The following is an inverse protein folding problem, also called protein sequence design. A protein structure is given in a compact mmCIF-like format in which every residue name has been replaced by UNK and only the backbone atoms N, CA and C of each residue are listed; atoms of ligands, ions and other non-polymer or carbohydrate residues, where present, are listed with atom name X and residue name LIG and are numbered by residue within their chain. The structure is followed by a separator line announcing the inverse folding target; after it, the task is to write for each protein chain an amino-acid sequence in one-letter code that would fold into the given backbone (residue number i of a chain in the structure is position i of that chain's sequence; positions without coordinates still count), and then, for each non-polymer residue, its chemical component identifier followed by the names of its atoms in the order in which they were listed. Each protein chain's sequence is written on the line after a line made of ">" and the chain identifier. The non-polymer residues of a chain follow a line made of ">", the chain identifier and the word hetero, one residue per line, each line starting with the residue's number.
data_IF_857417254813
#
_entry.id   IF_857417254813
#
_cell.length_a   1.000
_cell.length_b   1.000
_cell.length_c   1.000
_cell.angle_alpha   90.00
_cell.angle_beta   90.00
_cell.angle_gamma   90.00
#
_symmetry.space_group_name_H-M   'P 1'
#
loop_
_entity.id
_entity.type
_entity.pdbx_description
1 polymer ?
#
# COMPACT_ATOMS: atom_id res chain seq x y z
N UNK A 1 28.50 15.22 -9.75
CA UNK A 1 27.62 15.28 -10.42
C UNK A 1 26.52 16.26 -9.38
N UNK A 2 26.21 17.46 -9.69
CA UNK A 2 25.38 18.18 -9.03
C UNK A 2 23.91 18.12 -8.46
N UNK A 3 23.59 17.06 -7.65
CA UNK A 3 22.18 16.80 -7.43
C UNK A 3 21.76 18.26 -6.99
N UNK A 4 21.15 18.81 -7.62
CA UNK A 4 20.14 20.16 -7.04
C UNK A 4 18.79 19.46 -5.88
N UNK A 5 19.62 19.25 -5.12
CA UNK A 5 18.91 18.99 -3.60
C UNK A 5 18.05 19.77 -2.99
N UNK A 6 16.80 19.34 -3.73
CA UNK A 6 15.48 20.17 -2.87
C UNK A 6 15.46 20.83 -1.56
N UNK A 7 15.65 21.88 -1.43
CA UNK A 7 15.32 22.41 0.00
C UNK A 7 14.40 22.00 1.06
N UNK A 8 12.91 21.97 0.17
CA UNK A 8 11.52 21.65 0.93
C UNK A 8 11.84 20.08 1.13
N UNK A 9 12.40 18.93 0.28
CA UNK A 9 12.42 17.70 0.87
C UNK A 9 13.71 17.72 1.70
N UNK A 10 14.41 18.23 1.58
CA UNK A 10 16.00 18.20 2.68
C UNK A 10 15.08 18.43 4.15
N UNK A 11 14.41 19.88 3.92
CA UNK A 11 13.62 19.87 5.06
C UNK A 11 12.99 19.11 5.86
N UNK A 12 11.95 18.86 5.06
CA UNK A 12 10.82 17.70 5.53
C UNK A 12 11.69 16.20 5.75
N UNK A 13 12.93 16.16 5.33
CA UNK A 13 13.45 14.49 5.39
C UNK A 13 14.29 14.51 6.69
N UNK A 14 14.79 15.79 7.08
CA UNK A 14 15.56 16.26 8.28
C UNK A 14 14.01 15.78 9.52
N UNK A 15 13.51 16.76 9.43
CA UNK A 15 12.04 16.99 10.25
C UNK A 15 11.24 15.42 10.32
N UNK A 16 10.90 14.37 9.15
CA UNK A 16 10.63 13.12 9.25
C UNK A 16 11.78 12.02 10.18
N UNK A 17 13.11 12.14 10.23
CA UNK A 17 14.30 11.42 10.75
C UNK A 17 14.53 11.78 12.17
N UNK A 18 14.49 13.22 12.20
CA UNK A 18 14.56 13.41 14.02
C UNK A 18 13.60 13.07 14.70
N UNK A 19 12.45 13.22 13.93
CA UNK A 19 10.82 12.46 14.93
C UNK A 19 11.24 10.90 14.73
N UNK A 20 11.62 10.14 13.90
CA UNK A 20 11.61 9.06 14.16
C UNK A 20 12.56 8.67 14.86
N UNK A 21 14.01 9.46 15.08
CA UNK A 21 14.77 8.97 16.06
C UNK A 21 14.39 9.28 17.45
N UNK A 22 13.70 10.37 17.46
CA UNK A 22 12.79 10.66 19.37
C UNK A 22 12.20 9.61 19.37
N UNK A 23 11.17 8.98 18.42
CA UNK A 23 10.28 7.96 18.80
C UNK A 23 10.79 6.48 19.05
N UNK A 24 11.96 6.41 18.39
CA UNK A 24 12.64 5.22 18.62
C UNK A 24 13.67 4.37 19.41
N UNK A 25 13.77 3.57 20.19
CA UNK A 25 14.52 3.08 20.62
C UNK A 25 15.22 1.59 20.09
N UNK A 26 16.11 0.75 21.16
CA UNK A 26 16.94 -0.37 20.22
C UNK A 26 17.43 -0.31 18.99
N UNK A 27 17.56 -1.72 18.07
CA UNK A 27 17.88 -1.63 16.88
C UNK A 27 17.13 -0.53 16.20
N UNK A 28 16.00 -0.01 15.87
CA UNK A 28 15.28 0.76 15.22
C UNK A 28 16.18 1.94 15.43
N UNK A 29 16.40 2.50 16.55
CA UNK A 29 17.21 3.68 16.68
C UNK A 29 19.11 3.21 15.98
N UNK A 30 19.14 2.30 16.30
CA UNK A 30 20.65 1.98 16.22
C UNK A 30 20.74 2.36 14.36
N UNK A 31 19.92 1.60 13.63
CA UNK A 31 19.51 1.54 12.01
C UNK A 31 19.30 2.98 11.82
N UNK A 32 18.35 4.17 12.01
CA UNK A 32 18.20 4.92 12.19
C UNK A 32 19.38 6.22 11.65
N UNK A 33 20.60 5.74 12.79
CA UNK A 33 21.44 6.66 13.05
C UNK A 33 22.65 6.44 12.17
N UNK A 34 22.58 4.71 11.04
CA UNK A 34 23.66 4.53 10.43
C UNK A 34 23.45 5.78 9.04
N UNK A 35 25.09 5.35 8.21
CA UNK A 35 24.83 5.82 6.51
C UNK A 35 23.29 5.19 5.99
N UNK A 36 22.81 6.26 5.38
CA UNK A 36 20.85 5.69 4.44
C UNK A 36 21.19 6.11 3.34
N UNK A 37 22.28 6.08 2.61
CA UNK A 37 22.42 6.62 1.12
C UNK A 37 20.92 6.34 0.46
N UNK A 38 20.84 4.95 0.30
CA UNK A 38 20.25 4.38 -0.59
C UNK A 38 18.66 4.55 -0.31
N UNK A 39 18.67 4.56 0.94
CA UNK A 39 16.85 4.86 1.56
C UNK A 39 16.90 6.59 1.45
N UNK A 40 17.89 7.33 1.41
CA UNK A 40 17.59 8.51 1.30
C UNK A 40 17.03 9.30 -0.24
N UNK A 41 17.85 8.12 -1.45
CA UNK A 41 17.51 8.40 -2.94
C UNK A 41 16.13 7.60 -2.96
N UNK A 42 15.68 6.34 -2.36
CA UNK A 42 14.15 5.90 -2.33
C UNK A 42 13.48 6.94 -2.25
N UNK A 43 13.68 7.49 -0.83
CA UNK A 43 12.43 8.89 -0.49
C UNK A 43 12.64 9.81 -1.25
N UNK A 44 13.81 10.22 -1.80
CA UNK A 44 14.20 11.54 -2.98
C UNK A 44 13.72 11.35 -4.45
N UNK A 45 13.92 10.17 -4.75
CA UNK A 45 14.23 10.01 -6.59
C UNK A 45 13.04 9.58 -6.68
N UNK A 46 12.38 8.94 -5.75
CA UNK A 46 11.04 7.75 -6.26
C UNK A 46 9.76 8.41 -5.50
N UNK A 47 10.00 8.47 -3.74
CA UNK A 47 8.63 8.38 -3.64
C UNK A 47 8.74 10.51 -3.43
N UNK A 48 9.54 11.15 -3.38
CA UNK A 48 9.00 12.44 -2.59
C UNK A 48 8.54 13.23 -4.49
N UNK A 49 9.03 12.20 -5.45
CA UNK A 49 8.70 12.82 -6.98
C UNK A 49 7.55 12.68 -6.84
N UNK A 50 7.16 11.30 -6.31
CA UNK A 50 5.50 10.94 -6.91
C UNK A 50 4.52 11.59 -5.73
N UNK A 51 4.95 11.93 -4.77
CA UNK A 51 3.81 12.30 -3.54
C UNK A 51 3.95 13.81 -3.05
N UNK A 52 5.11 14.17 -3.50
CA UNK A 52 5.28 15.63 -3.32
C UNK A 52 5.39 15.97 -1.66
N UNK A 53 5.42 14.73 -0.51
CA UNK A 53 5.49 15.14 0.51
C UNK A 53 6.18 13.47 1.25
N UNK A 54 6.80 13.63 2.87
CA UNK A 54 6.94 13.06 3.44
C UNK A 54 6.03 12.29 4.17
N UNK A 55 4.93 12.56 4.68
CA UNK A 55 3.80 12.59 5.20
C UNK A 55 3.15 10.50 5.26
N UNK A 56 3.26 10.28 6.74
CA UNK A 56 2.62 8.91 6.71
C UNK A 56 3.68 8.02 6.45
N UNK A 57 4.88 8.24 5.97
CA UNK A 57 6.28 7.68 5.64
C UNK A 57 6.91 7.26 7.01
N UNK A 58 6.97 5.98 7.00
CA UNK A 58 7.97 5.61 8.26
C UNK A 58 8.94 5.03 8.19
N UNK A 59 10.04 5.45 8.69
CA UNK A 59 11.64 5.05 8.01
C UNK A 59 11.88 4.03 9.14
N UNK A 60 12.52 2.95 8.91
CA UNK A 60 13.32 2.00 9.08
C UNK A 60 11.84 0.97 10.02
N UNK A 61 10.65 0.56 9.26
CA UNK A 61 9.25 0.46 10.63
C UNK A 61 9.69 -1.07 10.43
N UNK A 62 9.81 -1.48 11.94
CA UNK A 62 9.65 -2.48 12.27
C UNK A 62 8.26 -3.52 12.03
N UNK A 63 8.66 -4.21 11.69
CA UNK A 63 7.63 -6.02 11.42
C UNK A 63 8.01 -6.89 12.15
N UNK A 64 6.65 -7.37 12.36
CA UNK A 64 6.96 -8.62 13.45
C UNK A 64 6.83 -9.60 12.01
N UNK A 65 7.91 -10.81 12.11
CA UNK A 65 7.73 -11.44 11.71
C UNK A 65 7.02 -13.19 11.54
N UNK A 66 6.52 -14.08 10.99
CA UNK A 66 5.96 -14.98 11.69
C UNK A 66 6.64 -15.89 12.50
N UNK A 67 7.69 -16.15 12.69
CA UNK A 67 8.42 -16.29 13.57
C UNK A 67 9.13 -15.60 14.90
N UNK A 68 8.18 -14.77 15.44
CA UNK A 68 8.32 -13.66 16.01
C UNK A 68 9.98 -12.90 16.58
N UNK A 69 10.28 -13.10 15.46
CA UNK A 69 12.00 -11.85 14.66
C UNK A 69 11.41 -10.56 15.14
N UNK A 70 11.80 -9.78 15.11
CA UNK A 70 11.48 -8.66 14.42
C UNK A 70 12.72 -8.09 13.48
N UNK A 71 11.77 -7.35 12.29
CA UNK A 71 12.62 -6.94 10.60
C UNK A 71 12.41 -6.10 10.74
N UNK A 72 13.20 -5.31 9.40
CA UNK A 72 13.07 -3.68 9.47
C UNK A 72 12.67 -4.01 8.16
N UNK A 73 12.32 -2.91 7.09
CA UNK A 73 11.86 -2.41 5.85
C UNK A 73 12.28 -0.97 6.22
N UNK A 74 13.22 -0.64 4.95
CA UNK A 74 13.32 1.12 4.69
C UNK A 74 12.74 2.44 5.35
N UNK A 75 11.39 1.68 3.93
CA UNK A 75 10.36 2.59 5.41
C UNK A 75 8.66 1.52 5.06
N UNK A 76 7.91 2.21 5.27
CA UNK A 76 6.46 1.87 5.86
C UNK A 76 5.68 2.82 5.26
N UNK A 77 4.56 2.56 4.95
CA UNK A 77 3.52 3.33 4.91
C UNK A 77 2.37 3.02 5.39
N UNK A 78 1.65 3.09 6.23
CA UNK A 78 0.33 2.76 6.90
C UNK A 78 -1.01 3.69 6.91
N UNK A 79 -1.57 3.55 5.51
CA UNK A 79 -2.96 4.09 4.89
C UNK A 79 -4.01 3.51 5.66
N UNK A 80 -4.77 4.87 6.04
CA UNK A 80 -6.36 4.44 7.17
C UNK A 80 -6.88 3.87 6.09
N UNK A 81 -6.60 2.52 5.45
CA UNK A 81 -7.61 1.81 5.44
C UNK A 81 -7.85 0.57 6.10
N UNK A 82 -9.36 -0.16 6.05
CA UNK A 82 -9.22 -1.17 6.80
C UNK A 82 -8.70 -2.34 6.41
N UNK A 83 -7.76 -2.54 6.33
CA UNK A 83 -6.59 -3.77 6.01
C UNK A 83 -5.55 -3.85 7.18
N UNK A 84 -4.91 -4.50 7.08
CA UNK A 84 -4.60 -5.43 7.86
C UNK A 84 -2.84 -4.75 8.17
N UNK A 85 -2.74 -4.47 6.78
CA UNK A 85 -1.12 -3.92 6.42
C UNK A 85 -0.74 -3.13 5.28
N UNK A 86 0.28 -2.61 5.22
CA UNK A 86 0.69 -1.49 4.59
C UNK A 86 1.06 -1.39 3.41
N UNK A 87 2.26 -0.68 2.68
CA UNK A 87 2.79 -0.64 1.96
C UNK A 87 4.61 -0.67 2.72
N UNK A 88 5.16 -1.46 1.90
CA UNK A 88 7.11 -1.43 2.25
C UNK A 88 7.51 -1.20 1.06
N UNK A 89 8.37 -0.39 1.33
CA UNK A 89 9.66 -0.27 0.46
C UNK A 89 11.12 -0.61 0.89
N UNK A 90 11.72 -0.81 -0.09
CA UNK A 90 13.22 -1.04 0.57
C UNK A 90 14.16 -0.63 -0.96
N UNK A 91 15.22 -0.20 -0.58
CA UNK A 91 16.20 -0.11 -1.59
C UNK A 91 17.67 -1.42 -1.63
N UNK A 92 17.41 -1.28 -2.48
CA UNK A 92 18.59 -2.78 -2.50
C UNK A 92 19.84 -2.25 -3.00
N UNK A 93 20.97 -2.62 -2.27
CA UNK A 93 22.29 -2.15 -3.02
C UNK A 93 22.59 -3.78 -3.43
N UNK A 94 23.13 -3.51 -4.53
CA UNK A 94 23.80 -4.62 -4.89
C UNK A 94 25.40 -4.37 -5.05
N UNK A 95 25.91 -5.25 -4.24
CA UNK A 95 27.30 -5.24 -3.75
C UNK A 95 27.93 -6.44 -4.44
N UNK A 96 29.51 -6.15 -4.83
CA UNK A 96 29.90 -7.40 -5.72
C UNK A 96 30.76 -8.77 -5.06
N UNK A 97 30.97 -8.00 -3.61
CA UNK A 97 31.93 -8.29 -2.54
C UNK A 97 32.01 -9.18 -2.03
N UNK A 98 30.86 -10.25 -1.93
CA UNK A 98 29.90 -11.18 -1.04
C UNK A 98 29.72 -12.44 -2.18
N UNK A 99 30.19 -13.24 -2.08
CA UNK A 99 30.20 -14.74 -3.09
C UNK A 99 29.25 -15.50 -2.20
N UNK A 100 29.56 -15.87 -0.97
CA UNK A 100 28.80 -17.26 0.04
C UNK A 100 28.25 -16.44 1.11
N UNK A 101 28.45 -15.85 1.78
CA UNK A 101 27.56 -14.86 2.16
C UNK A 101 26.46 -14.15 1.84
N UNK A 102 26.86 -14.01 1.06
CA UNK A 102 25.30 -13.65 -0.05
C UNK A 102 24.36 -14.91 -0.64
N UNK A 103 24.96 -16.28 -0.54
CA UNK A 103 23.87 -16.72 -1.01
C UNK A 103 23.19 -17.04 -0.22
N UNK A 104 23.32 -17.12 1.43
CA UNK A 104 22.61 -17.37 2.70
C UNK A 104 21.77 -15.93 2.91
N UNK A 105 22.08 -14.80 2.81
CA UNK A 105 21.39 -13.75 2.86
C UNK A 105 20.33 -13.54 1.62
N UNK A 106 20.68 -14.06 0.45
CA UNK A 106 20.09 -13.98 -0.52
C UNK A 106 18.80 -14.91 -0.59
N UNK A 107 18.99 -16.16 -0.15
CA UNK A 107 18.14 -16.61 0.39
C UNK A 107 17.07 -16.60 1.76
N UNK A 108 18.06 -16.05 2.51
CA UNK A 108 16.91 -15.26 3.86
C UNK A 108 15.94 -13.92 3.12
N UNK A 109 16.19 -13.48 1.90
CA UNK A 109 16.02 -12.17 1.45
C UNK A 109 14.57 -12.86 0.82
N UNK A 110 14.73 -13.64 -0.03
CA UNK A 110 13.87 -14.60 -0.78
C UNK A 110 12.37 -14.98 0.42
N UNK A 111 13.12 -15.79 0.90
CA UNK A 111 11.85 -16.49 2.09
C UNK A 111 11.13 -15.24 3.12
N UNK A 112 11.73 -13.95 3.53
CA UNK A 112 11.38 -12.84 4.02
C UNK A 112 10.54 -12.16 3.14
N UNK A 113 10.60 -12.28 1.46
CA UNK A 113 9.95 -11.34 1.10
C UNK A 113 8.53 -12.32 0.48
N UNK A 114 8.82 -13.92 0.85
CA UNK A 114 7.41 -14.29 0.81
C UNK A 114 6.39 -14.53 1.94
N UNK A 115 6.94 -14.31 3.19
CA UNK A 115 6.52 -14.33 4.37
C UNK A 115 5.67 -12.86 4.33
N UNK A 116 6.47 -11.96 4.22
CA UNK A 116 5.84 -10.21 4.22
C UNK A 116 4.40 -10.39 2.77
N UNK A 117 4.16 -11.52 1.96
CA UNK A 117 3.47 -11.23 0.88
C UNK A 117 2.80 -11.93 1.48
N UNK A 118 3.08 -13.55 2.34
CA UNK A 118 1.55 -13.97 2.96
C UNK A 118 0.86 -13.55 3.68
N UNK A 119 1.67 -12.71 4.45
CA UNK A 119 0.88 -11.85 6.01
C UNK A 119 -0.05 -10.83 4.76
N UNK A 120 0.27 -10.02 3.87
CA UNK A 120 -0.63 -9.22 2.93
C UNK A 120 0.43 -7.62 2.89
N UNK A 121 1.35 -7.74 3.70
CA UNK A 121 2.32 -6.47 3.16
C UNK A 121 2.26 -6.55 1.44
N UNK A 122 2.11 -4.93 1.07
CA UNK A 122 2.56 -4.83 -0.24
C UNK A 122 3.88 -4.29 0.07
N UNK A 123 4.87 -5.22 -1.13
CA UNK A 123 6.01 -4.57 -1.68
C UNK A 123 7.05 -4.71 -2.15
N UNK A 124 7.51 -3.13 -2.53
CA UNK A 124 7.75 -2.72 -3.54
C UNK A 124 9.83 -2.46 -2.93
N UNK A 125 10.58 -3.27 -3.93
CA UNK A 125 12.05 -3.46 -4.00
C UNK A 125 12.76 -2.55 -5.36
N UNK A 126 13.33 -1.09 -4.91
CA UNK A 126 14.23 -0.74 -6.51
C UNK A 126 15.62 -0.89 -5.75
N UNK A 127 16.49 -0.96 -7.06
CA UNK A 127 18.16 -1.42 -6.76
C UNK A 127 18.77 -0.37 -7.10
N UNK A 128 19.33 0.19 -6.13
CA UNK A 128 20.34 1.68 -6.64
C UNK A 128 20.59 2.26 -7.48
N UNK A 129 20.88 1.51 -8.42
CA UNK A 129 21.05 1.60 -9.91
C UNK A 129 19.88 2.30 -10.85
N UNK A 130 18.73 1.76 -10.37
CA UNK A 130 17.51 2.11 -11.03
C UNK A 130 17.22 3.11 -10.28
N UNK A 131 17.26 3.54 -9.32
CA UNK A 131 17.10 4.97 -8.58
C UNK A 131 17.74 5.79 -8.64
N UNK A 132 18.88 5.85 -9.17
CA UNK A 132 19.68 6.91 -10.03
C UNK A 132 19.90 6.82 -11.29
N UNK A 133 19.70 5.74 -12.00
CA UNK A 133 20.07 5.85 -13.42
C UNK A 133 18.83 5.63 -14.40
N UNK A 134 17.92 5.40 -13.69
CA UNK A 134 16.31 4.69 -14.20
C UNK A 134 15.10 5.45 -13.21
N UNK A 135 15.07 6.43 -12.62
CA UNK A 135 14.28 7.12 -11.77
C UNK A 135 12.87 7.16 -11.46
N UNK A 136 12.83 7.86 -13.13
CA UNK A 136 11.39 8.05 -13.61
C UNK A 136 10.61 6.33 -14.00
N UNK A 137 11.51 5.31 -13.98
CA UNK A 137 10.79 4.16 -13.98
C UNK A 137 10.28 3.76 -12.75
N UNK A 138 11.03 3.88 -12.01
CA UNK A 138 10.93 3.71 -10.31
C UNK A 138 9.68 4.68 -10.33
N UNK A 139 9.50 5.42 -10.00
CA UNK A 139 8.36 7.06 -10.16
C UNK A 139 7.29 6.02 -10.61
N UNK A 140 7.04 5.95 -11.56
CA UNK A 140 5.78 5.42 -12.63
C UNK A 140 5.60 3.94 -11.90
N UNK A 141 6.32 2.92 -11.47
CA UNK A 141 5.97 1.53 -10.62
C UNK A 141 5.67 2.15 -9.39
N UNK A 142 6.25 3.02 -8.45
CA UNK A 142 5.14 3.11 -7.27
C UNK A 142 4.12 3.90 -7.63
N UNK A 143 4.15 4.90 -8.28
CA UNK A 143 2.44 5.59 -8.60
C UNK A 143 1.28 4.24 -9.43
N UNK A 144 1.67 3.75 -10.11
CA UNK A 144 1.17 3.01 -10.65
C UNK A 144 0.43 1.62 -9.38
N UNK A 145 1.57 1.23 -8.40
CA UNK A 145 1.23 0.37 -7.52
C UNK A 145 0.39 0.82 -6.55
N UNK A 146 0.69 2.12 -6.35
CA UNK A 146 0.07 3.17 -5.05
C UNK A 146 -1.85 3.26 -5.72
N UNK A 147 -2.20 3.31 -6.76
CA UNK A 147 -3.07 3.05 -7.50
C UNK A 147 -3.45 2.08 -7.91
N UNK A 148 -3.10 0.80 -7.82
CA UNK A 148 -3.58 -0.63 -8.23
C UNK A 148 -3.87 -0.70 -6.35
N UNK A 149 -2.92 -0.09 -5.39
CA UNK A 149 -3.21 -0.57 -4.04
C UNK A 149 -4.13 0.06 -3.56
N UNK A 150 -4.77 1.49 -3.80
CA UNK A 150 -5.75 1.95 -3.49
C UNK A 150 -5.02 2.95 -2.34
N UNK A 151 -3.50 3.00 -2.40
CA UNK A 151 -2.80 3.79 -1.21
C UNK A 151 -3.56 5.31 -1.59
N UNK A 152 -3.51 5.55 -3.12
CA UNK A 152 -4.18 7.04 -3.59
C UNK A 152 -5.44 6.72 -3.36
N UNK A 153 -6.11 7.30 -2.24
CA UNK A 153 -7.63 7.89 -2.14
C UNK A 153 -7.43 8.49 -3.20
N UNK A 154 -9.08 8.70 -4.25
CA UNK A 154 -9.53 9.56 -4.92
C UNK A 154 -9.90 10.23 -3.98
N UNK A 155 -9.45 12.14 -3.91
CA UNK A 155 -9.58 12.95 -2.94
C UNK A 155 -11.18 13.12 -2.66
N UNK A 156 -12.21 12.82 -3.55
CA UNK A 156 -13.71 12.34 -3.08
C UNK A 156 -14.10 10.75 -2.88
N UNK A 157 -13.55 9.92 -2.17
CA UNK A 157 -13.88 8.80 -1.86
C UNK A 157 -14.85 8.84 -1.25
N UNK A 158 -16.17 8.62 -1.39
CA UNK A 158 -17.44 8.72 -1.02
C UNK A 158 -17.58 7.81 0.56
N UNK A 159 -17.69 8.60 1.53
CA UNK A 159 -17.69 7.97 3.00
C UNK A 159 -19.07 6.72 2.58
N UNK A 160 -18.77 5.29 3.40
CA UNK A 160 -19.78 4.21 3.44
C UNK A 160 -19.77 3.76 4.91
N UNK A 161 -21.05 3.58 4.73
CA UNK A 161 -21.89 2.87 5.60
C UNK A 161 -21.40 1.66 6.26
N UNK A 162 -21.73 1.06 7.42
CA UNK A 162 -21.48 -0.54 7.38
C UNK A 162 -22.37 -1.27 6.50
N UNK A 163 -23.14 -0.97 5.78
CA UNK A 163 -24.01 -1.77 5.27
C UNK A 163 -23.03 -1.96 3.71
N UNK A 164 -22.62 -0.73 3.10
CA UNK A 164 -22.34 -0.10 2.30
C UNK A 164 -21.01 -1.19 2.00
N UNK A 165 -20.23 -0.87 3.09
CA UNK A 165 -18.66 -1.39 3.52
C UNK A 165 -19.18 -3.09 3.13
N UNK A 166 -20.20 -4.13 4.13
CA UNK A 166 -20.69 -5.19 3.64
C UNK A 166 -20.91 -5.58 2.17
N UNK A 167 -22.04 -4.83 1.65
CA UNK A 167 -22.54 -5.10 0.23
C UNK A 167 -21.27 -4.96 -0.53
N UNK A 168 -19.94 -4.33 -0.43
CA UNK A 168 -18.73 -4.01 -1.74
C UNK A 168 -17.77 -5.64 -1.27
N UNK A 169 -17.78 -5.31 -0.30
CA UNK A 169 -16.84 -6.89 0.39
C UNK A 169 -17.45 -7.87 -0.19
N UNK A 170 -18.36 -8.03 -0.13
CA UNK A 170 -19.18 -9.85 -0.30
C UNK A 170 -19.61 -9.72 -2.14
N UNK A 171 -19.39 -8.47 -3.30
CA UNK A 171 -19.94 -8.07 -4.04
C UNK A 171 -18.43 -8.27 -4.43
N UNK A 172 -17.05 -8.17 -4.39
CA UNK A 172 -15.89 -8.54 -4.20
C UNK A 172 -15.52 -9.42 -4.53
N UNK A 173 -15.51 -10.50 -3.40
CA UNK A 173 -15.37 -11.92 -3.15
C UNK A 173 -15.46 -12.53 -4.26
N UNK A 174 -17.06 -11.86 -5.14
CA UNK A 174 -17.55 -13.08 -6.05
C UNK A 174 -16.54 -12.87 -7.47
N UNK A 175 -16.98 -14.09 -7.94
CA UNK A 175 -16.34 -14.20 -9.65
C UNK A 175 -17.45 -13.43 -10.86
N UNK A 176 -18.43 -13.37 -10.25
CA UNK A 176 -20.04 -13.06 -11.34
C UNK A 176 -20.58 -12.40 -10.71
N UNK A 177 -21.29 -11.63 -11.44
CA UNK A 177 -22.82 -10.55 -11.05
C UNK A 177 -23.71 -11.19 -10.16
N UNK A 178 -23.45 -10.51 -8.67
CA UNK A 178 -24.46 -10.82 -7.13
C UNK A 178 -25.98 -10.85 -7.24
N UNK A 179 -26.36 -11.50 -7.11
CA UNK A 179 -28.19 -11.71 -7.42
C UNK A 179 -28.38 -10.76 -5.51
N UNK A 180 -29.37 -9.90 -5.76
CA UNK A 180 -29.54 -9.59 -4.41
C UNK A 180 -30.15 -10.04 -3.29
N UNK A 181 -30.73 -11.40 -3.93
CA UNK A 181 -31.57 -12.27 -2.99
C UNK A 181 -30.07 -13.00 -2.41
N UNK A 182 -29.38 -13.20 -2.84
CA UNK A 182 -27.76 -14.11 -2.22
C UNK A 182 -27.56 -12.88 -1.01
N UNK A 183 -27.48 -11.61 -1.42
CA UNK A 183 -26.95 -10.64 -0.97
C UNK A 183 -27.68 -10.43 0.65
N UNK A 184 -29.32 -10.97 0.44
CA UNK A 184 -30.29 -10.46 2.01
C UNK A 184 -29.70 -11.66 2.34
N UNK A 185 -29.15 -13.01 1.70
CA UNK A 185 -29.14 -14.02 2.72
C UNK A 185 -27.94 -14.33 3.01
N UNK A 186 -27.12 -13.76 2.73
CA UNK A 186 -25.73 -13.53 3.52
C UNK A 186 -25.55 -12.37 3.89
N UNK A 187 -25.99 -11.61 3.90
CA UNK A 187 -25.82 -10.42 5.36
C UNK A 187 -26.64 -10.08 6.38
N UNK A 188 -27.62 -11.35 5.95
CA UNK A 188 -29.05 -11.27 6.98
C UNK A 188 -29.84 -10.25 7.44
N UNK A 189 -29.45 -9.23 6.12
CA UNK A 189 -30.23 -8.06 6.42
C UNK A 189 -31.55 -7.50 5.01
N UNK A 190 -32.44 -6.84 5.51
CA UNK A 190 -33.79 -7.52 4.86
C UNK A 190 -33.39 -6.42 3.20
N UNK A 191 -34.46 -6.89 2.26
CA UNK A 191 -34.94 -6.15 0.99
C UNK A 191 -34.32 -4.66 0.50
N UNK A 192 -35.53 -4.55 1.48
CA UNK A 192 -35.57 -2.97 1.33
C UNK A 192 -34.07 -1.96 1.95
N UNK A 193 -33.11 -2.77 2.91
CA UNK A 193 -32.16 -2.06 3.56
C UNK A 193 -31.26 -2.69 2.33
N UNK A 194 -30.94 -3.38 1.78
CA UNK A 194 -29.97 -3.87 0.46
C UNK A 194 -30.15 -3.50 -0.38
N UNK A 195 -32.10 -2.98 -1.15
CA UNK A 195 -31.74 -2.52 -2.34
C UNK A 195 -32.11 -0.55 -2.08
N UNK A 196 -31.97 -0.15 -0.73
CA UNK A 196 -31.56 1.15 -0.67
C UNK A 196 -30.36 1.60 -0.94
N UNK A 197 -29.45 0.78 -0.08
CA UNK A 197 -27.82 0.96 0.16
C UNK A 197 -26.82 0.26 -1.57
N UNK A 198 -27.37 -0.28 -2.08
CA UNK A 198 -27.03 -0.81 -2.93
C UNK A 198 -27.59 0.25 -4.15
N UNK A 199 -28.63 1.49 -4.24
CA UNK A 199 -28.79 2.20 -5.22
C UNK A 199 -27.88 3.64 -4.24
N UNK A 200 -27.69 3.42 -3.28
CA UNK A 200 -26.62 4.74 -2.77
C UNK A 200 -25.41 4.34 -3.48
N UNK A 201 -24.98 2.99 -3.40
CA UNK A 201 -23.88 3.08 -3.71
C UNK A 201 -23.67 2.82 -5.70
N UNK A 202 -24.67 2.83 -6.25
CA UNK A 202 -24.82 3.14 -7.66
C UNK A 202 -24.39 4.21 -8.23
N UNK A 203 -25.39 4.71 -7.02
CA UNK A 203 -24.96 6.88 -7.10
C UNK A 203 -23.63 7.18 -6.80
N UNK A 204 -22.63 6.17 -5.35
CA UNK A 204 -21.76 6.81 -6.12
C UNK A 204 -20.74 6.36 -6.61
N UNK A 205 -21.29 6.05 -8.11
CA UNK A 205 -20.44 5.04 -8.89
C UNK A 205 -19.72 3.66 -8.25
N UNK A 206 -19.97 3.23 -7.26
CA UNK A 206 -19.14 1.87 -6.86
C UNK A 206 -19.76 0.51 -7.41
N UNK A 207 -21.02 0.53 -7.54
CA UNK A 207 -21.58 -0.87 -8.38
C UNK A 207 -22.05 -0.54 -9.54
N UNK A 208 -22.43 -1.21 -10.53
CA UNK A 208 -23.00 -1.50 -11.62
C UNK A 208 -24.65 -2.05 -11.23
N UNK A 209 -25.85 -1.44 -11.57
CA UNK A 209 -26.93 -2.36 -10.66
C UNK A 209 -27.38 -2.96 -12.21
N UNK A 210 -27.37 -4.66 -12.60
CA UNK A 210 -28.47 -4.38 -13.92
C UNK A 210 -29.83 -4.59 -13.57
N UNK A 211 -30.39 -4.12 -14.66
CA UNK A 211 -31.80 -4.20 -13.98
C UNK A 211 -33.09 -5.12 -15.38
N UNK A 212 -34.22 -5.78 -14.54
CA UNK A 212 -35.06 -6.28 -15.48
C UNK A 212 -35.81 -5.35 -16.68
N UNK A 213 -36.67 -5.48 -17.71
CA UNK A 213 -37.13 -4.54 -18.52
C UNK A 213 -38.45 -3.75 -17.65
N UNK A 214 -38.66 -4.28 -16.59
CA UNK A 214 -39.68 -3.64 -15.51
C UNK A 214 -38.97 -3.11 -14.36
N UNK A 215 -37.92 -2.71 -14.87
CA UNK A 215 -36.94 -1.99 -13.63
C UNK A 215 -36.73 -2.73 -12.23
N UNK A 216 -36.64 -3.70 -12.21
CA UNK A 216 -36.51 -4.74 -10.75
C UNK A 216 -35.16 -4.31 -10.81
N UNK A 217 -34.04 -4.40 -9.92
CA UNK A 217 -33.04 -4.83 -10.03
C UNK A 217 -32.61 -6.17 -9.90
N UNK A 218 -31.81 -6.82 -10.74
CA UNK A 218 -31.90 -8.04 -10.74
C UNK A 218 -30.51 -8.55 -9.60
N UNK A 219 -29.22 -8.00 -10.74
CA UNK A 219 -27.78 -8.60 -10.71
C UNK A 219 -26.80 -6.54 -10.61
N UNK A 220 -25.78 -7.27 -9.36
CA UNK A 220 -24.70 -6.02 -9.61
C UNK A 220 -23.55 -6.63 -8.89
N UNK A 221 -22.66 -5.57 -10.11
CA UNK A 221 -21.44 -5.77 -9.92
C UNK A 221 -20.47 -4.41 -9.64
N UNK A 222 -19.34 -5.32 -8.60
CA UNK A 222 -18.73 -3.83 -8.37
C UNK A 222 -18.22 -3.57 -9.54
N UNK A 223 -17.87 -2.22 -9.71
CA UNK A 223 -16.86 -1.14 -10.33
C UNK A 223 -15.58 -1.45 -10.32
N UNK A 224 -14.59 -1.96 -11.45
CA UNK A 224 -13.62 -2.57 -11.13
C UNK A 224 -12.76 -1.65 -10.97
N UNK A 225 -12.79 -0.79 -10.77
CA UNK A 225 -11.59 0.81 -10.30
C UNK A 225 -11.61 1.41 -8.95
N UNK A 226 -11.74 0.58 -8.23
CA UNK A 226 -11.80 1.13 -7.30
C UNK A 226 -10.87 0.39 -5.66
#
# INVERSE_FOLDING_TARGET
>A
MNMNSNPAFERAYDEMMERAIKASSGERKRRLLLDRFNEKLLAQNVWWEVRGDLKGLIPEMEIKDLKDGTRFSDYGFLYPIPRPNGLLMEADAFGTHLRDVSRWKYADDLERQNHLLIDGWRLLRFSRDDMIEKPRRCQQTLLAALSAWGFIAPRDRPKLNVYERAILHYAREQTCNVKIGELVEQLQVSYRSIGRHTLELEQKGLLILERSAGGRIMKLAPVRDF
#
